data_IF_122221779053
#
_entry.id   IF_122221779053
#
_cell.length_a   1.000
_cell.length_b   1.000
_cell.length_c   1.000
_cell.angle_alpha   90.00
_cell.angle_beta   90.00
_cell.angle_gamma   90.00
#
_symmetry.space_group_name_H-M   'P 1'
#
loop_
_entity.id
_entity.type
_entity.pdbx_description
1 polymer ?
#
# COMPACT_ATOMS: atom_id res chain seq x y z
N UNK A 1 3.83 -12.66 13.30
CA UNK A 1 4.13 -12.88 14.55
C UNK A 1 4.99 -12.92 15.15
N UNK A 2 5.53 -12.19 16.42
CA UNK A 2 4.84 -11.35 17.41
C UNK A 2 5.18 -10.71 17.94
N UNK A 3 4.64 -9.24 18.31
CA UNK A 3 4.70 -8.31 19.18
C UNK A 3 5.41 -8.95 20.09
N UNK A 4 6.38 -9.06 21.32
CA UNK A 4 6.87 -10.08 22.32
C UNK A 4 7.01 -9.13 23.43
N UNK A 5 5.94 -9.52 24.38
CA UNK A 5 5.39 -9.91 25.76
C UNK A 5 7.12 -9.14 26.66
N UNK A 6 7.26 -8.06 27.20
CA UNK A 6 7.58 -7.39 28.57
C UNK A 6 7.04 -7.48 29.46
N UNK A 7 6.58 -8.11 30.42
CA UNK A 7 6.22 -7.85 31.57
C UNK A 7 6.72 -6.56 32.22
N UNK A 8 5.91 -6.12 33.13
CA UNK A 8 6.10 -5.36 34.34
C UNK A 8 7.12 -4.40 34.62
N UNK A 9 7.42 -2.80 33.97
CA UNK A 9 7.05 -1.66 35.03
C UNK A 9 6.29 -0.63 34.41
N UNK A 10 5.08 -0.05 35.20
CA UNK A 10 4.30 1.03 34.69
C UNK A 10 5.20 2.52 34.65
N UNK A 11 5.86 2.92 33.40
CA UNK A 11 5.97 4.49 33.43
C UNK A 11 5.53 4.09 31.51
N UNK A 12 4.46 5.41 31.37
CA UNK A 12 4.32 5.38 29.86
C UNK A 12 5.87 5.61 29.12
N UNK A 13 6.18 4.73 28.46
CA UNK A 13 6.44 4.88 27.44
C UNK A 13 6.08 4.60 26.18
N UNK A 14 5.64 5.39 25.26
CA UNK A 14 4.72 5.05 23.84
C UNK A 14 6.00 5.13 23.09
N UNK A 15 5.72 3.04 23.22
CA UNK A 15 6.33 2.79 21.67
C UNK A 15 5.33 3.61 21.03
N UNK A 16 5.93 4.58 20.21
CA UNK A 16 5.64 4.78 18.73
C UNK A 16 6.49 3.42 18.20
N UNK A 17 5.47 2.52 18.06
CA UNK A 17 4.71 1.81 16.99
C UNK A 17 5.06 2.75 15.56
N UNK A 18 6.09 2.62 14.88
CA UNK A 18 5.70 3.05 13.87
C UNK A 18 5.27 1.63 13.54
N UNK A 19 3.85 2.25 12.96
CA UNK A 19 3.41 1.62 11.69
C UNK A 19 4.15 1.46 10.73
N UNK A 20 4.72 1.03 10.37
CA UNK A 20 5.86 0.73 8.73
C UNK A 20 4.31 1.14 7.84
N UNK A 21 4.56 2.17 7.23
CA UNK A 21 3.85 2.80 5.58
C UNK A 21 2.63 1.47 5.31
N UNK A 22 1.45 2.05 5.31
CA UNK A 22 0.39 0.66 5.01
C UNK A 22 0.98 0.58 3.17
N UNK A 23 0.53 -0.20 3.03
CA UNK A 23 1.27 -0.74 1.61
C UNK A 23 0.27 -1.49 1.04
N UNK A 24 -0.63 -1.44 -0.42
CA UNK A 24 -1.67 -2.35 -1.02
C UNK A 24 -1.15 -2.72 -2.54
N UNK A 25 -1.41 -3.51 -2.62
CA UNK A 25 -0.91 -4.18 -4.03
C UNK A 25 -2.68 -5.04 -5.00
N UNK A 26 -2.17 -4.70 -5.80
CA UNK A 26 -3.22 -5.12 -6.64
C UNK A 26 -2.56 -5.40 -8.22
N UNK A 27 -3.22 -6.61 -8.43
CA UNK A 27 -2.92 -7.24 -9.70
C UNK A 27 -4.46 -7.94 -10.40
N UNK A 28 -3.83 -6.73 -11.80
CA UNK A 28 -4.88 -6.76 -12.45
C UNK A 28 -5.22 -7.95 -13.67
N UNK A 29 -5.97 -8.17 -14.05
CA UNK A 29 -6.60 -9.29 -14.44
C UNK A 29 -5.95 -9.53 -16.26
N UNK A 30 -5.99 -7.62 -16.64
CA UNK A 30 -5.72 -7.33 -18.03
C UNK A 30 -4.03 -7.49 -18.24
N UNK A 31 -3.46 -7.87 -19.19
CA UNK A 31 -2.05 -8.21 -19.58
C UNK A 31 -1.36 -7.17 -20.47
N UNK A 32 -0.11 -6.44 -19.83
CA UNK A 32 0.42 -5.28 -21.04
C UNK A 32 1.98 -5.45 -20.90
N UNK A 33 2.80 -4.99 -22.00
CA UNK A 33 3.97 -5.06 -22.34
C UNK A 33 4.33 -4.35 -20.92
N UNK A 34 5.62 -4.45 -20.39
CA UNK A 34 6.09 -3.82 -19.24
C UNK A 34 6.24 -2.26 -19.14
N UNK A 35 6.50 -1.38 -20.34
CA UNK A 35 6.93 -0.34 -20.75
C UNK A 35 5.91 0.67 -20.39
N UNK A 36 4.29 -0.13 -20.21
CA UNK A 36 3.01 0.46 -20.47
C UNK A 36 2.90 0.13 -19.09
N UNK A 37 3.13 -0.47 -18.21
CA UNK A 37 2.88 -0.89 -17.22
C UNK A 37 2.46 0.14 -16.03
N UNK A 38 3.41 0.78 -15.73
CA UNK A 38 4.05 1.78 -15.12
C UNK A 38 2.37 2.97 -14.95
N UNK A 39 2.72 3.24 -16.43
CA UNK A 39 1.93 4.04 -16.68
C UNK A 39 0.35 3.86 -16.88
N UNK A 40 -0.03 2.25 -16.57
CA UNK A 40 -1.60 1.83 -16.12
C UNK A 40 -1.83 2.07 -15.51
N UNK A 41 -0.84 1.93 -14.68
CA UNK A 41 -0.77 1.85 -12.65
C UNK A 41 -1.08 3.19 -12.53
N UNK A 42 -0.43 3.91 -12.86
CA UNK A 42 -1.23 5.88 -12.68
C UNK A 42 -2.00 6.25 -12.94
N UNK A 43 -2.58 5.74 -14.24
CA UNK A 43 -4.06 6.14 -14.47
C UNK A 43 -5.24 5.28 -13.79
N UNK A 44 -5.04 4.35 -13.31
CA UNK A 44 -6.24 3.79 -12.11
C UNK A 44 -5.68 4.69 -11.49
N UNK A 45 -4.70 5.78 -10.76
CA UNK A 45 -4.88 5.95 -9.58
C UNK A 45 -4.01 5.63 -8.31
N UNK A 46 -3.10 4.26 -8.54
CA UNK A 46 -1.95 4.15 -7.95
C UNK A 46 -0.60 4.67 -8.22
N UNK A 47 0.00 4.24 -7.72
CA UNK A 47 1.85 5.21 -7.41
C UNK A 47 2.55 4.74 -8.74
N UNK A 48 2.35 3.57 -9.30
CA UNK A 48 2.53 3.14 -10.41
C UNK A 48 3.20 1.51 -10.11
N UNK A 49 4.08 0.65 -10.76
CA UNK A 49 4.45 -1.00 -10.67
C UNK A 49 4.89 -0.91 -9.39
N UNK A 50 4.81 -2.10 -8.72
CA UNK A 50 5.08 -2.39 -7.72
C UNK A 50 6.14 -2.61 -6.70
N UNK A 51 6.42 -1.57 -6.01
CA UNK A 51 7.92 -1.45 -5.14
C UNK A 51 7.46 -2.90 -4.51
N UNK A 52 8.27 -3.58 -4.03
CA UNK A 52 8.62 -4.25 -2.93
C UNK A 52 10.16 -4.39 -2.47
N UNK A 53 10.64 -3.28 -1.90
CA UNK A 53 11.90 -3.22 -1.77
C UNK A 53 12.07 -4.04 0.28
N UNK A 54 11.48 -4.63 0.76
CA UNK A 54 11.85 -5.00 1.89
C UNK A 54 10.85 -6.54 2.16
N UNK A 55 11.38 -7.60 2.95
CA UNK A 55 11.25 -8.75 3.27
C UNK A 55 9.48 -8.88 3.60
N UNK A 56 9.04 -7.83 4.32
CA UNK A 56 7.60 -7.78 4.86
C UNK A 56 6.54 -7.51 3.92
N UNK A 57 7.13 -6.21 3.01
CA UNK A 57 6.09 -6.23 1.65
C UNK A 57 6.09 -7.05 0.31
N UNK A 58 7.66 -8.29 0.76
CA UNK A 58 6.89 -9.53 -0.19
C UNK A 58 6.23 -10.63 0.45
N UNK A 59 5.88 -10.29 1.68
CA UNK A 59 4.88 -11.06 2.12
C UNK A 59 3.28 -10.47 2.25
N UNK A 60 3.37 -9.29 2.24
CA UNK A 60 2.03 -8.78 1.44
C UNK A 60 1.60 -8.71 0.34
N UNK A 61 2.94 -8.46 -1.01
CA UNK A 61 2.61 -9.07 -2.09
C UNK A 61 2.06 -10.53 -2.64
N UNK A 62 2.79 -11.25 -2.03
CA UNK A 62 2.23 -13.39 -2.12
C UNK A 62 0.55 -12.87 -1.72
N UNK A 63 -0.01 -11.81 -0.79
CA UNK A 63 -1.26 -11.96 -0.14
C UNK A 63 -2.10 -11.63 -1.89
N UNK A 64 -1.82 -11.07 -2.35
CA UNK A 64 -2.64 -9.81 -3.72
C UNK A 64 -2.31 -11.27 -4.74
N UNK A 65 -1.30 -12.03 -4.86
CA UNK A 65 -0.42 -12.85 -5.70
C UNK A 65 -0.86 -14.00 -5.32
N UNK A 66 -2.48 -14.35 -4.40
CA UNK A 66 -2.70 -15.71 -4.52
C UNK A 66 -3.96 -15.58 -5.85
N UNK A 67 -4.58 -14.23 -5.88
CA UNK A 67 -5.55 -14.54 -7.01
C UNK A 67 -4.89 -14.49 -8.38
N UNK A 68 -3.40 -14.94 -8.59
CA UNK A 68 -2.95 -14.80 -10.16
C UNK A 68 -3.04 -16.33 -10.39
N UNK A 69 -3.61 -16.51 -11.53
CA UNK A 69 -3.52 -18.34 -11.32
C UNK A 69 -1.75 -19.05 -11.75
N UNK A 70 -2.09 -20.03 -11.73
CA UNK A 70 -0.80 -20.58 -11.74
C UNK A 70 -0.25 -20.79 -12.95
N UNK A 71 0.89 -20.30 -13.28
CA UNK A 71 1.45 -20.27 -14.81
C UNK A 71 1.35 -18.98 -15.01
N UNK A 72 0.75 -17.93 -14.47
CA UNK A 72 0.31 -16.59 -15.00
C UNK A 72 1.81 -15.85 -14.28
N UNK A 73 1.69 -14.79 -14.48
CA UNK A 73 2.88 -13.60 -14.21
C UNK A 73 2.31 -11.93 -14.18
N UNK A 74 3.15 -11.62 -13.25
CA UNK A 74 3.07 -10.04 -12.92
C UNK A 74 3.91 -9.30 -13.07
N UNK A 75 4.11 -8.14 -14.20
CA UNK A 75 4.98 -7.49 -13.93
C UNK A 75 5.08 -6.54 -12.67
N UNK A 76 6.49 -6.37 -12.31
CA UNK A 76 6.75 -5.08 -10.59
C UNK A 76 7.77 -3.99 -11.06
N UNK A 77 8.14 -3.08 -9.74
CA UNK A 77 8.31 -2.11 -10.46
C UNK A 77 10.38 -1.92 -10.52
N UNK A 78 10.39 -3.26 -10.43
CA UNK A 78 11.90 -3.20 -10.12
C UNK A 78 12.02 -3.68 -11.81
N UNK A 79 13.37 -2.77 -12.24
CA UNK A 79 13.97 -2.26 -13.59
C UNK A 79 15.72 -2.20 -13.47
N UNK A 80 16.39 -2.42 -14.47
CA UNK A 80 17.85 -2.53 -14.90
C UNK A 80 17.64 -1.10 -15.71
N UNK A 81 18.43 0.10 -15.27
CA UNK A 81 18.41 1.20 -16.58
C UNK A 81 19.24 0.53 -17.59
N UNK A 82 20.34 -0.05 -17.82
CA UNK A 82 21.69 -0.95 -18.34
C UNK A 82 21.49 -2.57 -18.16
N UNK A 83 22.27 -3.38 -18.76
CA UNK A 83 22.70 -4.28 -18.56
C UNK A 83 23.58 -4.38 -17.33
N UNK A 84 24.30 -3.94 -17.11
CA UNK A 84 25.32 -3.45 -16.28
C UNK A 84 24.90 -2.47 -15.41
N UNK A 85 23.47 -1.94 -15.36
CA UNK A 85 23.46 -1.12 -13.81
C UNK A 85 22.82 -1.83 -12.86
N UNK A 86 22.95 -0.57 -12.17
CA UNK A 86 22.35 -1.14 -10.72
C UNK A 86 20.55 -1.09 -10.74
N UNK A 87 20.14 -1.59 -10.12
CA UNK A 87 18.64 -2.30 -10.32
C UNK A 87 17.96 -0.98 -9.71
N UNK A 88 16.79 -0.47 -10.04
CA UNK A 88 16.26 0.52 -9.30
C UNK A 88 14.59 0.37 -9.71
N UNK A 89 13.85 0.66 -8.51
CA UNK A 89 12.63 0.49 -8.73
C UNK A 89 11.93 1.72 -9.20
N UNK A 90 10.83 1.99 -9.54
CA UNK A 90 10.33 2.97 -9.81
C UNK A 90 10.06 4.09 -9.09
N UNK A 91 10.14 5.38 -9.23
CA UNK A 91 9.96 6.22 -7.94
C UNK A 91 11.02 6.36 -7.40
N UNK A 92 12.40 6.24 -8.01
CA UNK A 92 13.63 5.90 -7.33
C UNK A 92 14.38 5.63 -5.62
N UNK A 93 13.28 4.81 -5.42
CA UNK A 93 13.82 3.98 -4.10
C UNK A 93 15.22 2.65 -4.50
N UNK A 94 15.46 2.71 -3.72
CA UNK A 94 16.85 2.03 -3.43
C UNK A 94 16.79 0.27 -3.49
N UNK A 95 17.49 0.12 -4.04
CA UNK A 95 17.13 -1.77 -4.16
C UNK A 95 18.02 -2.09 -3.06
N UNK A 96 18.00 -2.68 -2.67
CA UNK A 96 18.44 -3.48 -1.36
C UNK A 96 18.41 -4.68 -1.10
N UNK A 97 17.59 -5.40 -1.61
CA UNK A 97 16.86 -7.08 -1.64
C UNK A 97 15.65 -7.20 -2.40
N UNK A 98 15.88 -8.87 -2.95
CA UNK A 98 14.85 -9.46 -3.68
C UNK A 98 14.84 -11.06 -3.31
N UNK A 99 14.11 -11.64 -3.99
CA UNK A 99 13.42 -12.53 -4.04
C UNK A 99 13.48 -13.44 -5.12
N UNK A 100 14.67 -13.32 -6.15
CA UNK A 100 14.95 -13.89 -7.21
C UNK A 100 14.89 -15.63 -7.65
N UNK A 101 14.04 -16.19 -8.35
CA UNK A 101 14.69 -17.44 -8.91
C UNK A 101 15.84 -18.17 -9.34
N UNK A 102 16.19 -19.36 -8.80
CA UNK A 102 17.22 -19.68 -8.69
C UNK A 102 17.91 -19.51 -10.36
N UNK A 103 19.62 -19.21 -10.51
CA UNK A 103 19.97 -18.32 -11.83
C UNK A 103 19.45 -17.20 -12.05
N UNK A 104 18.73 -15.84 -11.74
CA UNK A 104 18.06 -14.73 -11.85
C UNK A 104 19.04 -13.90 -10.77
N UNK A 105 19.20 -12.31 -11.13
CA UNK A 105 19.11 -11.92 -12.33
C UNK A 105 19.72 -12.46 -13.77
N UNK A 106 18.99 -12.86 -14.90
CA UNK A 106 19.87 -12.87 -16.20
C UNK A 106 19.61 -11.43 -16.61
N UNK A 107 21.31 -11.00 -16.99
CA UNK A 107 21.29 -9.76 -17.47
C UNK A 107 20.57 -9.28 -18.90
N UNK A 108 20.45 -10.64 -19.68
CA UNK A 108 20.06 -10.14 -20.74
C UNK A 108 18.81 -9.27 -20.66
N UNK A 109 17.96 -8.95 -19.86
CA UNK A 109 16.93 -8.72 -19.49
C UNK A 109 16.51 -7.93 -18.67
N UNK A 110 15.57 -6.28 -18.96
CA UNK A 110 16.09 -5.37 -18.08
C UNK A 110 14.47 -5.26 -17.34
N UNK A 111 13.91 -5.95 -17.14
CA UNK A 111 12.74 -5.92 -16.44
C UNK A 111 12.18 -7.00 -15.89
N UNK A 112 11.41 -6.82 -14.28
CA UNK A 112 11.24 -7.78 -13.57
C UNK A 112 9.81 -8.40 -13.70
N UNK A 113 9.32 -9.77 -13.09
CA UNK A 113 7.69 -10.35 -13.12
C UNK A 113 8.01 -10.96 -12.04
N UNK A 114 6.74 -11.17 -11.38
CA UNK A 114 6.71 -12.14 -10.52
C UNK A 114 5.77 -13.02 -10.89
N UNK A 115 6.30 -14.89 -10.26
CA UNK A 115 5.77 -15.99 -11.01
C UNK A 115 5.66 -17.04 -10.16
N UNK A 116 5.22 -17.89 -10.46
CA UNK A 116 5.22 -19.34 -9.05
C UNK A 116 6.78 -19.89 -9.90
N UNK A 117 7.03 -20.51 -8.94
CA UNK A 117 8.17 -21.50 -9.10
C UNK A 117 7.99 -22.90 -8.30
N UNK A 118 7.14 -24.08 -8.46
CA UNK A 118 6.55 -24.79 -7.89
C UNK A 118 5.79 -24.26 -7.18
N UNK A 119 6.27 -24.41 -5.77
CA UNK A 119 5.42 -23.99 -4.76
C UNK A 119 5.58 -22.48 -4.17
N UNK A 120 6.53 -22.17 -4.59
CA UNK A 120 6.70 -20.60 -4.17
C UNK A 120 6.89 -19.43 -5.47
N UNK A 121 6.55 -18.46 -4.93
CA UNK A 121 6.49 -16.86 -5.72
C UNK A 121 7.91 -16.72 -5.25
N UNK A 122 8.09 -16.03 -6.66
CA UNK A 122 9.52 -15.78 -7.07
C UNK A 122 9.61 -14.88 -8.14
N UNK A 123 11.16 -13.38 -8.53
CA UNK A 123 11.47 -13.09 -9.33
C UNK A 123 11.63 -13.52 -10.65
N UNK A 124 11.83 -13.25 -11.67
CA UNK A 124 12.50 -12.91 -12.71
C UNK A 124 12.21 -12.36 -13.64
N UNK A 125 13.83 -11.96 -14.72
CA UNK A 125 13.85 -11.21 -15.58
C UNK A 125 13.06 -11.61 -17.11
N UNK A 126 12.60 -10.75 -17.51
CA UNK A 126 12.33 -10.83 -18.81
C UNK A 126 12.14 -9.83 -19.75
N UNK A 127 12.12 -9.61 -21.23
CA UNK A 127 11.97 -8.79 -22.09
C UNK A 127 10.80 -8.24 -21.91
N UNK A 128 10.48 -6.48 -22.05
CA UNK A 128 9.81 -5.40 -21.76
C UNK A 128 8.78 -6.12 -23.09
N UNK A 129 8.62 -6.51 -24.21
CA UNK A 129 7.63 -6.54 -25.09
C UNK A 129 6.57 -7.62 -24.73
N UNK A 130 7.34 -8.44 -23.57
CA UNK A 130 5.67 -9.77 -23.66
C UNK A 130 4.69 -9.05 -22.80
N UNK A 131 3.68 -9.49 -22.85
CA UNK A 131 2.27 -9.60 -21.99
C UNK A 131 2.41 -10.46 -21.08
N UNK A 132 2.05 -9.48 -19.50
CA UNK A 132 2.15 -10.52 -18.46
C UNK A 132 0.95 -9.17 -17.65
N UNK A 133 0.12 -9.74 -16.53
CA UNK A 133 -0.52 -8.94 -15.30
C UNK A 133 0.33 -8.14 -15.07
N UNK A 134 -0.28 -6.91 -14.44
CA UNK A 134 0.43 -5.97 -13.50
C UNK A 134 0.60 -5.92 -12.59
N UNK A 135 1.28 -6.26 -11.15
CA UNK A 135 0.67 -5.73 -9.84
C UNK A 135 1.02 -4.00 -9.74
N UNK A 136 -0.27 -3.38 -9.70
CA UNK A 136 0.25 -2.26 -8.97
C UNK A 136 0.36 -1.86 -7.68
N UNK A 137 1.08 -1.17 -7.14
CA UNK A 137 0.91 -0.57 -5.47
C UNK A 137 0.68 0.87 -4.81
N UNK A 138 0.25 1.06 -3.76
CA UNK A 138 -0.08 1.83 -2.95
C UNK A 138 0.23 1.94 -1.44
N UNK A 139 1.28 3.44 -1.47
CA UNK A 139 2.25 3.18 0.05
C UNK A 139 1.47 4.67 0.37
N UNK A 140 1.16 4.69 1.30
CA UNK A 140 0.59 5.62 2.45
C UNK A 140 0.98 6.83 3.14
N UNK A 141 2.50 6.52 3.32
CA UNK A 141 3.59 7.65 3.08
C UNK A 141 4.09 8.58 2.39
N UNK A 142 3.06 8.12 0.84
CA UNK A 142 3.54 9.24 -0.21
C UNK A 142 1.93 9.74 -0.22
N UNK A 143 0.92 9.85 0.40
CA UNK A 143 -0.11 10.22 0.29
C UNK A 143 -0.02 11.50 1.14
N UNK A 144 1.16 12.10 1.70
CA UNK A 144 0.86 12.61 2.89
C UNK A 144 0.03 12.62 4.09
N UNK A 145 -0.94 11.35 4.16
CA UNK A 145 -1.81 11.24 5.20
C UNK A 145 -0.87 10.92 6.45
N UNK A 146 -1.47 11.65 7.46
CA UNK A 146 -1.15 11.75 8.80
C UNK A 146 -2.27 11.20 9.89
N UNK A 147 -1.98 9.78 10.44
CA UNK A 147 -2.49 9.51 11.53
C UNK A 147 -2.42 10.59 12.55
N UNK A 148 -3.84 11.19 12.87
CA UNK A 148 -4.27 11.44 14.63
C UNK A 148 -4.49 10.81 15.32
N UNK A 149 -3.17 10.33 16.17
CA UNK A 149 -2.95 9.43 16.84
C UNK A 149 -3.50 9.22 18.38
N UNK A 150 -3.52 10.51 18.86
CA UNK A 150 -4.00 11.10 20.16
C UNK A 150 -5.32 12.46 20.28
N UNK A 151 -6.08 12.41 19.04
CA UNK A 151 -7.54 13.82 19.66
C UNK A 151 -8.68 12.55 19.66
N UNK A 152 -9.09 12.75 21.22
CA UNK A 152 -10.40 12.79 21.70
C UNK A 152 -11.72 13.39 20.84
N UNK A 153 -11.84 13.14 19.10
CA UNK A 153 -12.46 13.51 18.19
C UNK A 153 -14.58 13.35 18.60
N UNK A 154 -14.56 13.67 19.34
CA UNK A 154 -16.44 13.44 19.32
C UNK A 154 -16.90 13.57 18.30
N UNK A 155 -16.35 12.09 17.16
CA UNK A 155 -17.10 12.28 15.89
C UNK A 155 -18.93 12.13 15.92
N UNK A 156 -19.16 11.77 17.35
CA UNK A 156 -20.81 11.63 17.45
C UNK A 156 -21.64 12.84 17.28
N UNK A 157 -20.87 13.79 16.86
CA UNK A 157 -21.02 15.30 16.90
C UNK A 157 -21.16 15.50 14.84
N UNK A 158 -20.61 14.78 14.37
CA UNK A 158 -20.62 15.14 13.12
C UNK A 158 -20.97 13.96 12.06
N UNK A 159 -21.86 14.54 11.45
CA UNK A 159 -22.38 13.69 10.41
C UNK A 159 -21.30 12.99 9.10
N UNK A 160 -20.74 12.26 8.46
CA UNK A 160 -19.74 11.89 7.28
C UNK A 160 -20.62 11.83 6.15
N UNK A 161 -19.61 13.01 5.26
CA UNK A 161 -20.21 13.25 4.21
C UNK A 161 -20.83 11.70 3.35
N UNK A 162 -19.81 10.60 3.55
CA UNK A 162 -20.46 9.63 3.32
C UNK A 162 -19.93 8.27 3.94
N UNK A 163 -20.41 7.08 4.19
CA UNK A 163 -20.33 6.09 4.81
C UNK A 163 -20.43 4.98 3.84
N UNK A 164 -19.15 4.06 3.46
CA UNK A 164 -19.52 3.05 3.31
C UNK A 164 -18.45 2.06 3.77
N UNK A 165 -18.73 0.36 3.02
CA UNK A 165 -18.07 -0.63 3.95
C UNK A 165 -16.63 -0.44 3.32
N UNK A 166 -15.24 -0.51 3.51
CA UNK A 166 -14.19 -0.67 3.06
C UNK A 166 -13.31 -2.39 3.77
N UNK A 167 -12.54 -2.78 3.26
CA UNK A 167 -11.85 -4.05 3.70
C UNK A 167 -10.94 -3.72 4.44
N UNK A 168 -10.53 -2.62 4.51
CA UNK A 168 -9.48 -2.05 4.81
C UNK A 168 -9.46 -0.57 5.30
N UNK A 169 -8.02 0.40 6.44
CA UNK A 169 -8.12 1.82 6.36
C UNK A 169 -7.65 2.10 4.90
N UNK A 170 -7.25 1.05 3.86
CA UNK A 170 -6.53 1.61 3.02
C UNK A 170 -7.88 1.60 1.55
N UNK A 171 -8.49 0.58 1.52
CA UNK A 171 -9.98 1.05 0.30
C UNK A 171 -10.67 2.27 1.24
N UNK A 172 -10.70 2.31 2.29
CA UNK A 172 -11.28 3.69 3.22
C UNK A 172 -10.29 5.04 2.35
N UNK A 173 -9.51 4.80 2.45
CA UNK A 173 -8.41 6.27 1.55
C UNK A 173 -8.57 6.52 0.17
N UNK A 174 -8.70 5.11 -0.74
CA UNK A 174 -9.03 5.09 -1.77
C UNK A 174 -10.14 5.68 -2.14
N UNK A 175 -11.51 5.28 -1.44
CA UNK A 175 -12.77 5.75 -1.86
C UNK A 175 -13.02 7.43 -1.00
N UNK A 176 -11.79 7.69 -0.08
CA UNK A 176 -12.09 9.49 0.35
C UNK A 176 -10.89 10.29 -1.13
N UNK A 177 -10.21 9.99 -1.51
CA UNK A 177 -9.21 10.19 -2.62
C UNK A 177 -10.38 10.33 -3.85
N UNK A 178 -11.15 9.43 -4.27
CA UNK A 178 -12.04 9.33 -5.30
C UNK A 178 -13.10 10.65 -4.88
N UNK A 179 -13.44 10.61 -3.67
CA UNK A 179 -14.53 11.73 -3.22
C UNK A 179 -13.87 13.40 -3.02
N UNK A 180 -14.25 13.94 -4.34
CA UNK A 180 -13.24 15.40 -4.21
C UNK A 180 -13.47 16.20 -2.97
N UNK A 181 -14.46 16.27 -2.41
CA UNK A 181 -14.75 16.44 -0.88
C UNK A 181 -13.87 16.22 0.31
N UNK A 182 -13.82 15.16 -0.29
CA UNK A 182 -12.72 14.08 1.10
C UNK A 182 -11.28 14.35 1.72
N UNK A 183 -11.49 15.01 2.97
CA UNK A 183 -10.23 15.58 3.43
C UNK A 183 -9.77 14.72 4.36
N UNK A 184 -10.91 13.98 5.39
CA UNK A 184 -10.55 13.23 6.34
C UNK A 184 -10.74 11.80 6.35
N UNK A 185 -10.49 10.83 6.78
CA UNK A 185 -11.72 9.53 7.19
C UNK A 185 -11.24 9.02 8.44
N UNK A 186 -12.39 7.73 8.81
CA UNK A 186 -12.20 7.06 9.71
C UNK A 186 -12.38 5.25 9.56
N UNK A 187 -11.91 4.59 9.92
CA UNK A 187 -11.91 3.25 9.45
C UNK A 187 -12.20 2.79 10.57
N UNK A 188 -13.10 1.76 11.00
CA UNK A 188 -13.61 0.58 11.75
C UNK A 188 -13.53 -0.41 11.52
N UNK A 189 -12.36 -1.55 12.33
CA UNK A 189 -12.42 -2.50 11.85
C UNK A 189 -13.45 -3.90 11.72
N UNK A 190 -13.96 -3.69 12.99
CA UNK A 190 -15.16 -4.27 13.94
C UNK A 190 -16.60 -4.12 13.00
N UNK A 191 -16.44 -3.00 12.41
CA UNK A 191 -17.72 -3.06 11.58
C UNK A 191 -17.34 -3.44 9.60
N UNK A 192 -16.41 -2.78 9.72
CA UNK A 192 -16.12 -2.41 7.88
C UNK A 192 -16.12 -0.92 7.65
N UNK A 193 -16.86 -0.19 8.53
CA UNK A 193 -17.41 1.05 8.74
C UNK A 193 -16.41 2.14 7.80
N UNK A 194 -16.25 2.64 6.41
CA UNK A 194 -15.36 3.65 6.50
C UNK A 194 -16.55 4.67 6.42
N UNK A 195 -15.65 5.62 7.34
CA UNK A 195 -16.26 7.38 7.32
C UNK A 195 -16.20 7.80 6.39
N UNK A 196 -16.05 9.37 5.55
CA UNK A 196 -15.57 10.11 5.22
C UNK A 196 -15.94 11.32 5.54
N UNK A 197 -15.25 12.19 5.53
CA UNK A 197 -15.68 13.92 6.04
C UNK A 197 -15.04 14.93 5.17
N UNK A 198 -15.52 16.39 5.26
CA UNK A 198 -15.11 17.30 4.51
C UNK A 198 -14.12 17.90 5.38
N UNK A 199 -13.41 19.28 5.12
CA UNK A 199 -12.79 20.15 5.38
C UNK A 199 -13.22 20.98 6.86
N UNK A 200 -14.68 20.59 7.39
CA UNK A 200 -15.48 20.95 8.40
C UNK A 200 -15.24 20.13 9.94
N UNK A 201 -14.62 19.11 9.25
CA UNK A 201 -13.89 18.47 10.96
C UNK A 201 -12.56 19.51 11.62
N UNK A 202 -11.81 19.95 11.01
CA UNK A 202 -11.34 20.93 11.52
C UNK A 202 -10.97 21.37 12.95
N UNK A 203 -12.49 21.67 13.15
CA UNK A 203 -12.88 22.70 14.12
C UNK A 203 -12.92 21.92 15.23
N UNK A 204 -12.95 20.33 15.43
CA UNK A 204 -13.42 19.41 16.23
C UNK A 204 -11.48 18.76 16.77
N UNK A 205 -10.76 18.86 16.02
CA UNK A 205 -9.04 18.31 16.72
C UNK A 205 -9.11 19.10 17.66
N UNK A 206 -9.30 20.36 18.24
CA UNK A 206 -9.61 21.27 19.05
C UNK A 206 -10.37 21.06 20.50
N UNK A 207 -10.98 19.96 20.34
CA UNK A 207 -12.32 20.10 21.60
C UNK A 207 -12.47 18.61 22.19
N UNK A 208 -11.15 18.11 22.99
CA UNK A 208 -11.01 16.85 22.93
C UNK A 208 -12.48 16.46 24.33
N UNK A 209 -12.92 15.47 23.99
CA UNK A 209 -13.88 14.59 25.02
C UNK A 209 -13.77 13.12 24.27
N UNK A 210 -13.33 12.55 25.36
CA UNK A 210 -13.67 10.84 25.17
C UNK A 210 -14.66 10.43 24.82
N UNK A 211 -14.74 9.49 23.70
CA UNK A 211 -16.26 8.78 23.02
C UNK A 211 -15.43 7.39 23.41
N UNK A 212 -16.80 6.30 23.93
CA UNK A 212 -16.27 5.04 24.07
C UNK A 212 -16.10 4.22 22.92
N UNK A 213 -16.41 5.00 21.75
CA UNK A 213 -15.83 3.91 20.67
C UNK A 213 -14.73 5.21 19.97
N UNK A 214 -13.74 4.20 20.08
CA UNK A 214 -12.08 5.31 19.82
C UNK A 214 -11.99 4.84 18.21
N UNK A 215 -12.59 5.53 17.55
CA UNK A 215 -12.03 5.68 15.86
C UNK A 215 -10.90 6.22 16.02
N UNK A 216 -9.65 5.89 14.97
CA UNK A 216 -8.71 6.61 14.47
C UNK A 216 -8.94 7.83 13.20
N UNK A 217 -8.89 8.95 13.36
CA UNK A 217 -9.04 10.11 12.30
C UNK A 217 -7.40 10.16 11.45
N UNK A 218 -7.27 9.99 10.09
CA UNK A 218 -6.95 10.68 9.56
C UNK A 218 -6.75 11.92 8.22
N UNK A 219 -5.97 12.22 8.26
CA UNK A 219 -5.66 13.31 7.16
C UNK A 219 -5.69 13.12 5.86
N UNK A 220 -5.77 13.37 4.56
CA UNK A 220 -5.58 13.41 3.65
C UNK A 220 -5.15 14.23 3.07
N UNK A 221 -3.74 15.17 2.72
CA UNK A 221 -3.27 16.11 1.79
C UNK A 221 -3.44 15.93 0.73
N UNK A 222 -3.82 16.67 0.09
CA UNK A 222 -4.09 17.06 -1.41
C UNK A 222 -2.94 17.61 -2.25
N UNK A 223 -2.38 17.17 -2.64
CA UNK A 223 -0.85 17.18 -3.43
C UNK A 223 -1.44 18.45 -4.96
#
# INVERSE_FOLDING_TARGET
MMCRNFLLTVLVFIFAERCEGFVRYVVSNDTHPQWQANDLCKARGYYGLAVIDTPEKWEFAKTSLASLPTGNSAWIGLEFVTIDGEPKWVGDKVYSWGAWAANEPNWANTAVLVMHDGANWVWRTQGTNYQHQVMCYFEFDSMGMTKHSNTNVDLDTVTPQLTKTATSVADCAMMCASVGSCLYLTYDAGTDACNMYDAGVTSLLTNGKASPNAFTLYAIRAV
#
